data_IF_375172937591
#
_entry.id   IF_375172937591
#
_cell.length_a   1.000
_cell.length_b   1.000
_cell.length_c   1.000
_cell.angle_alpha   90.00
_cell.angle_beta   90.00
_cell.angle_gamma   90.00
#
_symmetry.space_group_name_H-M   'P 1'
#
loop_
_entity.id
_entity.type
_entity.pdbx_description
1 polymer ?
#
# COMPACT_ATOMS: atom_id res chain seq x y z
N UNK A 1 49.71 7.53 -29.06
CA UNK A 1 47.97 7.31 -28.86
C UNK A 1 47.63 6.28 -28.21
N UNK A 2 47.02 6.67 -27.10
CA UNK A 2 46.33 5.92 -26.08
C UNK A 2 45.13 5.47 -26.32
N UNK A 3 44.81 4.52 -27.05
CA UNK A 3 43.43 3.68 -27.03
C UNK A 3 42.52 4.32 -26.21
N UNK A 4 41.21 5.44 -26.40
CA UNK A 4 40.30 5.26 -25.96
C UNK A 4 39.44 3.90 -25.85
N UNK A 5 39.47 3.15 -24.22
CA UNK A 5 38.68 1.73 -23.94
C UNK A 5 36.97 2.29 -24.23
N UNK A 6 36.42 1.94 -24.83
CA UNK A 6 35.34 2.64 -25.17
C UNK A 6 34.39 1.82 -23.86
N UNK A 7 33.90 2.72 -22.43
CA UNK A 7 32.72 1.85 -21.98
C UNK A 7 32.04 1.29 -22.50
N UNK A 8 31.61 0.29 -21.69
CA UNK A 8 30.70 -0.56 -22.44
C UNK A 8 29.24 0.21 -22.57
N UNK A 9 28.65 0.38 -23.48
CA UNK A 9 27.43 0.98 -23.89
C UNK A 9 26.53 0.77 -23.01
N UNK A 10 25.76 1.82 -22.12
CA UNK A 10 24.51 0.80 -20.94
C UNK A 10 23.68 -0.05 -21.59
N UNK A 11 23.23 -1.03 -20.90
CA UNK A 11 22.65 -1.97 -21.78
C UNK A 11 21.23 -1.60 -20.86
N UNK A 12 20.42 -1.25 -22.11
CA UNK A 12 19.36 -0.83 -22.03
C UNK A 12 18.87 -1.61 -21.64
N UNK A 13 18.28 -2.22 -20.23
CA UNK A 13 16.84 -2.76 -19.81
C UNK A 13 15.98 -1.71 -20.50
N UNK A 14 14.93 -1.90 -20.67
CA UNK A 14 13.90 -1.37 -21.37
C UNK A 14 12.97 -0.84 -19.99
N UNK A 15 12.54 0.65 -20.33
CA UNK A 15 12.19 1.33 -18.32
C UNK A 15 11.09 0.53 -18.04
N UNK A 16 10.33 -0.40 -18.55
CA UNK A 16 9.55 -1.49 -18.81
C UNK A 16 9.46 -2.25 -17.94
N UNK A 17 10.79 -2.81 -18.61
CA UNK A 17 11.42 -4.45 -17.40
C UNK A 17 11.74 -3.41 -16.35
N UNK A 18 11.90 -2.66 -15.57
CA UNK A 18 12.33 -2.04 -15.00
C UNK A 18 11.24 -1.95 -13.54
N UNK A 19 10.08 -1.22 -14.14
CA UNK A 19 8.82 -1.48 -13.47
C UNK A 19 8.45 -3.01 -13.38
N UNK A 20 8.64 -3.50 -14.37
CA UNK A 20 8.09 -4.92 -13.85
C UNK A 20 8.88 -5.58 -13.03
N UNK A 21 10.01 -5.28 -13.10
CA UNK A 21 11.14 -6.04 -12.13
C UNK A 21 10.80 -5.46 -10.20
N UNK A 22 10.46 -4.31 -11.03
CA UNK A 22 10.13 -3.27 -9.41
C UNK A 22 8.56 -4.08 -9.20
N UNK A 23 7.25 -4.00 -9.83
CA UNK A 23 6.45 -5.24 -9.24
C UNK A 23 6.53 -6.29 -8.81
N UNK A 24 7.55 -6.88 -9.53
CA UNK A 24 7.96 -8.63 -9.07
C UNK A 24 8.49 -8.44 -7.90
N UNK A 25 9.41 -7.89 -7.43
CA UNK A 25 10.31 -7.52 -6.34
C UNK A 25 9.27 -7.41 -5.06
N UNK A 26 8.50 -6.16 -5.02
CA UNK A 26 7.23 -5.89 -4.10
C UNK A 26 6.26 -6.78 -3.69
N UNK A 27 5.59 -7.45 -5.13
CA UNK A 27 4.75 -8.64 -5.12
C UNK A 27 5.26 -9.69 -4.23
N UNK A 28 6.35 -10.49 -4.98
CA UNK A 28 7.62 -11.76 -4.01
C UNK A 28 7.44 -11.11 -2.64
N UNK A 29 7.70 -10.16 -2.09
CA UNK A 29 8.17 -9.90 -0.87
C UNK A 29 6.81 -9.25 -0.10
N UNK A 30 5.27 -9.69 -0.23
CA UNK A 30 4.59 -9.55 -0.13
C UNK A 30 4.37 -11.39 0.96
N UNK A 31 4.91 -12.26 0.13
CA UNK A 31 4.96 -13.26 0.58
C UNK A 31 5.29 -13.40 2.06
N UNK A 32 6.37 -12.62 2.45
CA UNK A 32 6.79 -12.79 3.88
C UNK A 32 6.37 -11.78 4.91
N UNK A 33 5.08 -11.37 4.29
CA UNK A 33 4.41 -10.57 5.45
C UNK A 33 2.65 -11.04 5.77
N UNK A 34 1.93 -10.99 4.01
CA UNK A 34 0.97 -11.47 4.36
C UNK A 34 0.17 -12.82 4.48
N UNK A 35 0.74 -14.08 4.11
CA UNK A 35 0.43 -14.91 4.56
C UNK A 35 0.06 -15.23 5.44
N UNK A 36 0.26 -14.91 6.17
CA UNK A 36 -0.28 -15.19 8.22
C UNK A 36 -1.54 -14.44 8.20
N UNK A 37 -2.50 -13.79 7.32
CA UNK A 37 -3.27 -12.81 7.90
C UNK A 37 -4.16 -14.08 6.81
N UNK A 38 -4.22 -15.10 6.27
CA UNK A 38 -5.25 -15.88 5.86
C UNK A 38 -5.64 -16.90 6.64
N UNK A 39 -5.06 -17.07 7.85
CA UNK A 39 -5.46 -17.87 8.88
C UNK A 39 -6.11 -17.30 10.27
N UNK A 40 -7.13 -17.74 10.52
CA UNK A 40 -7.95 -17.13 11.97
C UNK A 40 -7.42 -17.28 13.35
N UNK A 41 -6.21 -18.52 13.22
CA UNK A 41 -5.81 -18.87 14.29
C UNK A 41 -7.04 -19.23 15.56
N UNK A 42 -7.98 -19.72 15.41
CA UNK A 42 -9.08 -19.89 16.47
C UNK A 42 -9.08 -20.67 17.71
N UNK A 43 -7.87 -21.80 17.31
CA UNK A 43 -7.56 -22.75 18.01
C UNK A 43 -6.24 -22.37 19.43
N UNK A 44 -5.89 -20.84 19.29
CA UNK A 44 -4.86 -20.09 20.28
C UNK A 44 -5.88 -19.31 21.25
N UNK A 45 -5.16 -19.64 22.39
CA UNK A 45 -5.78 -18.43 23.39
C UNK A 45 -4.99 -16.86 22.88
N UNK A 46 -6.03 -16.10 23.64
CA UNK A 46 -5.61 -14.85 23.60
C UNK A 46 -4.68 -14.16 24.44
N UNK A 47 -3.54 -13.39 23.86
CA UNK A 47 -2.51 -13.25 24.82
C UNK A 47 -3.01 -12.23 25.72
N UNK A 48 -4.30 -11.42 25.65
CA UNK A 48 -4.80 -10.64 26.15
C UNK A 48 -6.19 -10.65 26.22
N UNK A 49 -6.62 -10.21 27.19
CA UNK A 49 -8.35 -10.47 27.69
C UNK A 49 -9.25 -10.18 26.43
N UNK A 50 -8.38 -8.66 25.92
CA UNK A 50 -9.54 -7.91 24.94
C UNK A 50 -8.91 -7.68 23.66
N UNK A 51 -7.99 -8.81 23.16
CA UNK A 51 -7.41 -8.99 21.73
C UNK A 51 -7.36 -10.51 21.47
N UNK A 52 -8.04 -10.97 20.56
CA UNK A 52 -7.80 -12.32 19.53
C UNK A 52 -6.03 -12.37 19.72
N UNK A 53 -5.74 -13.82 19.09
CA UNK A 53 -4.39 -13.54 19.19
C UNK A 53 -3.95 -13.28 17.78
N UNK A 54 -4.99 -13.31 16.63
CA UNK A 54 -4.53 -12.65 15.30
C UNK A 54 -4.30 -11.19 14.85
N UNK A 55 -5.72 -9.99 16.01
CA UNK A 55 -5.44 -9.08 15.75
C UNK A 55 -3.70 -8.50 17.16
N UNK A 56 -3.73 -9.32 17.58
CA UNK A 56 -2.29 -9.07 18.78
C UNK A 56 -0.93 -9.04 17.51
N UNK A 57 -1.04 -10.32 16.36
CA UNK A 57 0.10 -10.60 14.96
C UNK A 57 0.00 -9.25 14.48
N UNK A 58 -1.58 -8.46 14.03
CA UNK A 58 -1.78 -7.78 13.24
C UNK A 58 -0.85 -6.72 13.56
N UNK A 59 -1.54 -6.01 15.27
CA UNK A 59 -0.67 -4.45 16.12
C UNK A 59 0.68 -5.11 15.92
N UNK A 60 1.11 -6.18 16.33
CA UNK A 60 2.62 -6.11 16.63
C UNK A 60 3.51 -6.05 15.29
N UNK A 61 2.70 -6.33 14.13
CA UNK A 61 3.77 -6.34 12.95
C UNK A 61 3.58 -4.73 12.11
N UNK A 62 2.11 -4.71 12.46
CA UNK A 62 1.64 -3.12 12.41
C UNK A 62 2.34 -2.30 12.92
N UNK A 63 3.11 -1.97 14.26
CA UNK A 63 3.95 -1.26 15.11
C UNK A 63 5.39 -1.41 14.47
N UNK A 64 5.66 -2.41 14.54
CA UNK A 64 6.89 -2.95 13.54
C UNK A 64 7.24 -1.98 12.17
N UNK A 65 6.27 -1.96 11.75
CA UNK A 65 5.97 -1.56 10.36
C UNK A 65 6.30 0.34 10.58
N UNK A 66 5.94 0.73 11.62
CA UNK A 66 5.30 2.12 11.91
C UNK A 66 6.93 2.56 12.14
N UNK A 67 7.31 2.13 12.89
CA UNK A 67 8.83 2.14 13.25
C UNK A 67 9.51 2.21 12.32
N UNK A 68 9.74 1.49 11.50
CA UNK A 68 10.49 0.99 10.17
C UNK A 68 10.32 2.40 9.33
N UNK A 69 9.41 2.65 9.01
CA UNK A 69 8.81 4.12 8.25
C UNK A 69 9.72 5.29 8.81
N UNK A 70 9.56 5.64 10.44
CA UNK A 70 10.18 6.28 10.95
C UNK A 70 11.94 6.20 10.70
N UNK A 71 12.47 4.97 11.16
CA UNK A 71 13.65 4.55 10.48
C UNK A 71 14.10 4.57 9.26
N UNK A 72 13.58 4.28 8.44
CA UNK A 72 13.26 4.39 6.85
C UNK A 72 13.39 5.64 6.13
N UNK A 73 13.31 7.00 6.74
CA UNK A 73 13.41 8.02 6.41
C UNK A 73 14.79 8.11 6.12
N UNK A 74 15.76 7.70 7.25
CA UNK A 74 17.33 8.12 7.05
C UNK A 74 17.79 6.94 6.05
N UNK A 75 17.58 5.86 6.45
CA UNK A 75 18.15 4.26 5.66
C UNK A 75 17.59 4.99 4.05
N UNK A 76 16.78 5.09 3.76
CA UNK A 76 16.44 4.86 2.69
C UNK A 76 16.89 6.63 1.82
N UNK A 77 17.22 7.39 2.67
CA UNK A 77 17.83 8.96 2.10
C UNK A 77 18.93 8.45 2.27
N UNK A 78 19.83 7.90 2.62
CA UNK A 78 21.37 7.99 2.76
C UNK A 78 22.23 6.58 2.48
N UNK A 79 21.34 6.15 2.28
CA UNK A 79 21.92 4.54 1.05
C UNK A 79 22.48 4.55 -0.16
N UNK A 80 23.62 4.00 -0.11
CA UNK A 80 24.41 4.05 -1.75
C UNK A 80 23.34 3.36 -2.31
N UNK A 81 23.73 3.79 -3.82
CA UNK A 81 22.88 2.88 -5.01
C UNK A 81 23.55 1.70 -5.19
N UNK A 82 24.86 1.59 -5.22
CA UNK A 82 25.74 0.27 -5.00
C UNK A 82 25.52 -1.09 -4.56
N UNK A 83 25.18 -0.64 -3.10
CA UNK A 83 24.35 -1.73 -2.40
C UNK A 83 22.94 -1.74 -1.68
N UNK A 84 22.35 -1.81 -2.47
CA UNK A 84 20.65 -1.71 -2.15
C UNK A 84 20.31 -2.68 -2.73
N UNK A 85 20.49 -3.55 -3.37
CA UNK A 85 20.17 -4.73 -3.62
C UNK A 85 20.39 -5.61 -2.81
N UNK A 86 21.49 -5.57 -1.93
CA UNK A 86 22.51 -6.27 -0.83
C UNK A 86 21.68 -6.15 0.33
N UNK A 87 20.96 -4.61 0.61
CA UNK A 87 19.88 -4.12 2.19
C UNK A 87 18.90 -4.84 1.89
N UNK A 88 18.02 -5.01 0.67
CA UNK A 88 16.74 -5.24 0.02
C UNK A 88 16.72 -7.20 0.71
N UNK A 89 17.88 -7.55 0.22
CA UNK A 89 17.82 -8.82 0.43
C UNK A 89 18.33 -9.02 2.14
N UNK A 90 19.06 -8.52 3.13
CA UNK A 90 18.94 -8.57 4.09
C UNK A 90 18.19 -8.28 5.25
N UNK A 91 17.15 -7.08 4.54
CA UNK A 91 15.93 -6.64 5.18
C UNK A 91 14.92 -8.10 5.50
N UNK A 92 14.90 -8.74 3.78
CA UNK A 92 14.06 -9.51 3.65
C UNK A 92 14.15 -11.04 4.40
N UNK A 93 15.60 -11.33 4.44
CA UNK A 93 16.30 -11.87 5.10
C UNK A 93 15.77 -11.94 6.91
N UNK A 94 15.75 -11.01 7.30
CA UNK A 94 15.53 -10.33 8.63
C UNK A 94 13.82 -10.93 8.90
N UNK A 95 13.51 -10.63 8.13
CA UNK A 95 12.27 -10.68 7.49
C UNK A 95 11.88 -12.06 8.05
N UNK A 96 12.33 -13.08 7.17
CA UNK A 96 11.80 -14.12 7.19
C UNK A 96 12.57 -15.04 8.29
N UNK A 97 13.77 -14.76 8.48
CA UNK A 97 14.27 -15.53 10.34
C UNK A 97 13.47 -15.31 11.29
N UNK A 98 12.47 -13.51 11.29
CA UNK A 98 11.58 -13.59 12.16
C UNK A 98 10.54 -14.58 11.66
N UNK A 99 10.08 -15.02 10.94
CA UNK A 99 8.95 -15.78 10.30
C UNK A 99 9.41 -17.62 10.77
N UNK A 100 10.69 -17.80 11.11
CA UNK A 100 11.02 -18.88 10.96
C UNK A 100 11.00 -19.09 12.52
N UNK A 101 11.28 -17.68 13.20
CA UNK A 101 11.26 -17.47 14.83
C UNK A 101 9.35 -17.92 15.68
N UNK A 102 8.78 -17.37 14.57
CA UNK A 102 6.97 -17.40 14.57
C UNK A 102 6.76 -19.16 14.45
N UNK A 103 7.65 -19.86 13.53
CA UNK A 103 7.12 -21.11 13.42
C UNK A 103 7.49 -22.21 14.62
N UNK A 104 8.80 -21.86 15.29
CA UNK A 104 9.88 -22.78 16.30
C UNK A 104 9.33 -22.37 17.47
N UNK A 105 8.95 -20.69 17.68
CA UNK A 105 9.02 -20.49 19.41
C UNK A 105 7.83 -20.90 19.56
N UNK A 106 7.39 -21.06 20.96
CA UNK A 106 5.76 -21.21 21.30
C UNK A 106 4.78 -19.87 21.00
N UNK A 107 3.75 -19.95 20.86
CA UNK A 107 2.25 -19.16 20.57
C UNK A 107 2.99 -17.93 21.17
N UNK A 108 3.43 -17.46 22.32
CA UNK A 108 2.99 -16.02 22.84
C UNK A 108 4.38 -15.42 22.75
N UNK A 109 5.52 -15.88 21.99
CA UNK A 109 6.67 -15.08 21.04
C UNK A 109 5.88 -14.64 19.85
N UNK A 110 4.87 -15.21 19.42
CA UNK A 110 4.24 -14.59 17.89
C UNK A 110 4.32 -13.25 17.94
N UNK A 111 3.64 -12.45 18.70
CA UNK A 111 3.46 -10.53 18.47
C UNK A 111 5.36 -10.83 18.47
N UNK A 112 6.10 -10.98 19.17
CA UNK A 112 7.31 -10.60 19.36
C UNK A 112 8.15 -10.48 17.78
N UNK A 113 7.76 -12.03 17.19
CA UNK A 113 8.58 -12.82 15.80
C UNK A 113 7.70 -11.44 14.53
N UNK A 114 6.50 -11.46 14.99
CA UNK A 114 5.55 -10.31 13.49
C UNK A 114 5.94 -8.80 13.83
N UNK A 115 6.56 -8.20 14.92
CA UNK A 115 7.21 -6.92 15.22
C UNK A 115 8.66 -7.26 14.79
N UNK A 116 9.11 -8.12 14.80
CA UNK A 116 10.71 -8.29 14.00
C UNK A 116 10.51 -8.60 13.02
N UNK A 117 9.72 -9.11 12.11
CA UNK A 117 8.78 -9.53 10.53
C UNK A 117 8.84 -8.00 9.70
N UNK A 118 7.65 -7.09 10.97
CA UNK A 118 7.40 -6.26 10.43
C UNK A 118 8.70 -5.04 10.33
N UNK A 119 9.46 -4.91 10.94
CA UNK A 119 10.24 -4.09 10.92
C UNK A 119 11.46 -3.99 9.53
N UNK A 120 11.49 -4.94 9.30
CA UNK A 120 12.53 -4.68 8.15
C UNK A 120 11.69 -4.67 6.84
N UNK A 121 10.69 -4.97 6.87
CA UNK A 121 9.49 -5.08 5.61
C UNK A 121 8.76 -3.69 4.98
N UNK A 122 9.12 -2.69 6.45
CA UNK A 122 8.84 -1.55 6.12
C UNK A 122 9.41 -0.22 5.36
N UNK A 123 10.43 -0.52 5.04
CA UNK A 123 11.62 0.08 4.21
C UNK A 123 11.54 -0.04 2.71
N UNK A 124 10.78 -1.83 2.44
CA UNK A 124 11.60 -2.18 1.09
C UNK A 124 10.68 -1.37 -0.20
N UNK A 125 9.14 -0.69 0.14
CA UNK A 125 8.76 0.46 -0.62
C UNK A 125 9.24 1.12 -1.32
N UNK A 126 10.64 1.78 0.10
CA UNK A 126 10.99 3.11 -0.65
C UNK A 126 12.19 2.86 -1.60
N UNK A 127 12.98 1.66 -1.03
CA UNK A 127 13.88 1.28 -1.72
C UNK A 127 14.05 0.25 -2.85
N UNK A 128 12.38 0.18 -3.11
CA UNK A 128 12.21 -0.92 -4.09
C UNK A 128 11.79 0.75 -5.29
N UNK A 129 11.19 1.74 -4.73
CA UNK A 129 10.73 2.92 -5.52
C UNK A 129 11.86 3.80 -5.84
N UNK A 130 13.14 3.83 -5.14
CA UNK A 130 14.15 4.35 -5.30
C UNK A 130 14.44 4.27 -6.40
N UNK A 131 14.77 3.17 -7.03
CA UNK A 131 15.33 2.67 -8.58
C UNK A 131 14.45 3.54 -9.82
N UNK A 132 13.25 3.21 -9.61
CA UNK A 132 11.99 4.49 -10.17
C UNK A 132 11.90 5.57 -10.48
N UNK A 133 12.40 6.50 -9.09
CA UNK A 133 12.44 7.54 -8.95
C UNK A 133 12.95 8.56 -9.45
N UNK A 134 12.91 9.77 -10.38
CA UNK A 134 13.97 10.65 -11.02
C UNK A 134 13.51 10.35 -12.57
N UNK A 135 13.08 9.74 -13.08
CA UNK A 135 12.47 9.04 -14.36
C UNK A 135 11.77 9.96 -14.78
N UNK A 136 11.54 10.41 -15.85
CA UNK A 136 10.43 10.83 -17.11
C UNK A 136 8.89 9.87 -16.92
N UNK A 137 9.09 8.54 -16.67
CA UNK A 137 8.06 8.09 -16.88
C UNK A 137 7.99 7.21 -15.35
N UNK A 138 8.33 8.27 -14.33
CA UNK A 138 8.19 7.86 -12.61
C UNK A 138 6.79 7.59 -12.31
N UNK A 139 5.75 8.23 -13.05
CA UNK A 139 4.40 8.38 -12.76
C UNK A 139 3.75 6.65 -13.15
N UNK A 140 3.94 6.49 -14.45
CA UNK A 140 3.82 4.90 -14.84
C UNK A 140 4.51 4.13 -13.69
N UNK A 141 5.96 4.06 -13.65
CA UNK A 141 6.29 3.11 -12.84
C UNK A 141 5.82 3.18 -11.56
N UNK A 142 5.67 4.44 -10.76
CA UNK A 142 4.83 4.56 -9.49
C UNK A 142 3.79 3.06 -9.29
N UNK A 143 2.71 3.88 -10.80
CA UNK A 143 1.39 3.20 -10.72
C UNK A 143 1.25 1.90 -10.89
N UNK A 144 2.51 1.06 -11.67
CA UNK A 144 2.86 -0.23 -11.64
C UNK A 144 3.05 -0.91 -10.33
N UNK A 145 4.10 -0.07 -9.54
CA UNK A 145 4.24 -0.66 -7.97
C UNK A 145 3.05 -0.73 -7.53
N UNK A 146 2.29 0.46 -7.13
CA UNK A 146 1.00 0.50 -6.81
C UNK A 146 0.38 -0.63 -7.10
N UNK A 147 0.09 -1.19 -8.27
CA UNK A 147 -0.93 -2.63 -8.61
C UNK A 147 -0.45 -3.64 -8.13
N UNK A 148 1.05 -3.55 -7.80
CA UNK A 148 1.65 -4.82 -7.15
C UNK A 148 1.05 -5.63 -5.79
N UNK A 149 0.86 -4.51 -4.75
CA UNK A 149 0.39 -4.85 -4.02
C UNK A 149 -1.15 -4.79 -3.48
N UNK A 150 -1.67 -4.50 -4.71
CA UNK A 150 -3.25 -4.84 -4.59
C UNK A 150 -3.19 -6.17 -4.89
N UNK A 151 -2.70 -6.76 -5.96
CA UNK A 151 -2.85 -8.17 -6.37
C UNK A 151 -1.50 -9.00 -5.23
N UNK A 152 -0.28 -8.85 -4.68
CA UNK A 152 0.10 -9.42 -3.99
C UNK A 152 -0.46 -9.97 -2.64
N UNK A 153 -1.07 -9.30 -2.19
CA UNK A 153 -1.99 -9.80 -0.72
C UNK A 153 -3.15 -10.56 -1.16
N UNK A 154 -3.33 -10.72 -2.23
CA UNK A 154 -4.85 -11.72 -2.78
C UNK A 154 -3.49 -12.75 -2.83
N UNK A 155 -2.72 -12.87 -4.02
CA UNK A 155 -1.74 -14.21 -4.37
C UNK A 155 -1.09 -14.87 -3.27
N UNK A 156 -0.40 -14.10 -1.74
CA UNK A 156 0.08 -14.38 -1.08
C UNK A 156 -0.61 -15.40 -0.41
N UNK A 157 -1.82 -14.70 0.02
CA UNK A 157 -2.89 -15.36 0.64
C UNK A 157 -3.34 -16.49 0.44
N UNK A 158 -3.86 -16.36 -0.80
CA UNK A 158 -4.15 -17.78 -1.46
C UNK A 158 -3.17 -18.69 -1.59
N UNK A 159 -1.76 -18.63 -1.76
CA UNK A 159 -0.71 -19.54 -2.09
C UNK A 159 -0.71 -20.15 -0.51
N UNK A 160 -0.99 -19.10 0.58
CA UNK A 160 -0.34 -19.70 2.52
C UNK A 160 -1.72 -20.58 2.58
N UNK A 161 -2.87 -20.03 2.47
CA UNK A 161 -3.84 -20.92 2.41
C UNK A 161 -3.74 -22.28 2.12
N UNK A 162 -3.12 -22.20 0.93
CA UNK A 162 -3.53 -23.37 0.10
C UNK A 162 -2.02 -24.60 0.48
N UNK A 163 -1.13 -24.22 1.36
CA UNK A 163 -0.24 -24.96 2.20
C UNK A 163 -1.15 -25.59 3.16
N UNK A 164 -1.41 -24.36 3.99
CA UNK A 164 -2.76 -25.07 4.98
C UNK A 164 -3.71 -26.21 4.74
N UNK A 165 -4.02 -26.30 3.75
CA UNK A 165 -4.85 -27.21 3.18
C UNK A 165 -4.37 -28.29 2.60
N UNK A 166 -3.34 -28.53 2.36
CA UNK A 166 -2.25 -29.42 2.40
C UNK A 166 -1.87 -29.93 3.45
N UNK A 167 -1.97 -30.18 4.67
CA UNK A 167 -1.13 -30.41 5.67
C UNK A 167 -0.58 -29.45 6.76
N UNK A 168 0.13 -28.09 6.55
CA UNK A 168 0.76 -27.44 6.75
C UNK A 168 0.50 -26.77 8.06
N UNK A 169 1.36 -26.70 9.29
CA UNK A 169 1.09 -25.87 10.26
C UNK A 169 0.77 -24.73 9.81
N UNK A 170 -0.13 -23.95 10.42
CA UNK A 170 -0.23 -22.22 9.83
C UNK A 170 0.89 -21.71 10.43
N UNK A 171 1.71 -22.14 11.80
CA UNK A 171 2.61 -21.45 11.71
C UNK A 171 4.21 -21.51 11.14
N UNK A 172 3.44 -22.48 10.03
CA UNK A 172 4.89 -22.94 9.54
C UNK A 172 5.04 -22.31 8.15
N UNK A 173 3.68 -21.76 8.04
CA UNK A 173 2.85 -22.05 6.26
C UNK A 173 3.50 -20.07 6.21
N UNK A 174 3.87 -18.94 6.84
CA UNK A 174 4.76 -17.29 6.42
C UNK A 174 5.85 -18.15 6.17
N UNK A 175 6.60 -18.46 6.79
CA UNK A 175 8.38 -18.98 6.51
C UNK A 175 8.43 -20.22 5.15
N UNK A 176 7.54 -21.10 4.97
CA UNK A 176 7.20 -21.37 3.60
C UNK A 176 6.65 -20.83 2.47
N UNK A 177 5.76 -19.62 2.72
CA UNK A 177 5.43 -19.07 1.91
C UNK A 177 6.16 -18.26 1.09
N UNK A 178 6.81 -17.44 1.62
CA UNK A 178 8.05 -16.39 1.31
C UNK A 178 9.10 -17.34 0.96
N UNK A 179 9.51 -18.35 0.72
CA UNK A 179 10.13 -19.28 0.33
C UNK A 179 10.26 -19.94 -1.41
N UNK A 180 8.52 -20.27 -1.26
CA UNK A 180 8.37 -20.22 -2.50
C UNK A 180 8.13 -18.89 -3.58
N UNK A 181 8.22 -17.69 -3.11
CA UNK A 181 8.08 -16.68 -3.56
C UNK A 181 9.55 -16.28 -3.95
N UNK A 182 10.69 -16.29 -2.74
CA UNK A 182 12.03 -16.25 -2.96
C UNK A 182 12.69 -16.45 -4.51
N UNK A 183 12.38 -17.34 -5.24
CA UNK A 183 12.98 -17.03 -6.37
C UNK A 183 12.84 -15.94 -7.06
N UNK A 184 11.51 -15.80 -7.64
CA UNK A 184 10.74 -14.70 -8.05
C UNK A 184 11.47 -13.13 -7.78
N UNK A 185 11.19 -13.09 -6.41
CA UNK A 185 12.38 -11.79 -5.39
C UNK A 185 13.50 -11.68 -6.01
N UNK A 186 14.27 -12.65 -5.90
CA UNK A 186 15.85 -12.84 -6.77
C UNK A 186 16.20 -12.46 -8.34
N UNK A 187 15.57 -13.24 -8.71
CA UNK A 187 15.61 -12.85 -10.07
C UNK A 187 15.10 -11.24 -10.30
N UNK A 188 14.20 -10.65 -10.22
CA UNK A 188 13.38 -9.67 -10.57
C UNK A 188 14.38 -8.68 -9.53
N UNK A 189 15.13 -8.60 -8.66
CA UNK A 189 16.05 -8.16 -7.99
C UNK A 189 17.18 -7.82 -8.88
N UNK A 190 17.62 -9.25 -9.29
CA UNK A 190 18.58 -9.12 -9.95
C UNK A 190 18.60 -8.27 -11.38
N UNK A 191 17.35 -8.52 -11.95
CA UNK A 191 16.90 -7.02 -13.28
C UNK A 191 16.98 -5.89 -12.73
N UNK A 192 15.96 -5.67 -11.44
CA UNK A 192 16.00 -4.54 -10.74
C UNK A 192 17.87 -3.62 -10.56
N UNK A 193 18.38 -4.31 -10.08
CA UNK A 193 19.81 -4.14 -9.79
C UNK A 193 20.60 -3.58 -11.22
N UNK A 194 20.20 -3.51 -11.84
CA UNK A 194 20.82 -3.79 -13.30
C UNK A 194 20.21 -2.58 -14.26
N UNK A 195 19.60 -1.79 -13.30
CA UNK A 195 18.83 -0.55 -14.19
C UNK A 195 19.58 0.13 -14.13
N UNK A 196 19.67 0.97 -15.23
CA UNK A 196 20.69 2.04 -15.38
C UNK A 196 20.10 3.26 -14.19
N UNK A 197 21.23 4.41 -13.90
CA UNK A 197 21.04 5.15 -13.13
C UNK A 197 19.57 6.42 -14.22
N UNK A 198 18.93 7.39 -13.69
CA UNK A 198 18.09 8.04 -14.50
C UNK A 198 19.34 9.17 -15.70
N UNK A 199 19.10 9.23 -16.69
CA UNK A 199 19.58 9.78 -17.62
C UNK A 199 19.49 11.73 -18.03
N UNK A 200 19.70 12.04 -18.57
CA UNK A 200 20.57 13.43 -18.91
C UNK A 200 18.71 13.90 -19.13
N UNK A 201 18.27 12.85 -20.34
CA UNK A 201 16.82 13.69 -20.52
C UNK A 201 15.78 13.74 -19.12
N UNK A 202 16.00 12.63 -18.24
CA UNK A 202 15.32 12.27 -16.96
C UNK A 202 15.61 13.78 -16.25
N UNK A 203 16.88 14.03 -16.07
CA UNK A 203 17.31 15.24 -15.01
C UNK A 203 16.46 16.24 -15.30
N UNK A 204 16.80 16.47 -17.12
CA UNK A 204 16.24 17.84 -17.80
C UNK A 204 14.97 17.77 -17.65
N UNK A 205 14.36 17.03 -17.81
CA UNK A 205 12.82 17.11 -17.00
C UNK A 205 11.99 17.17 -15.92
N UNK A 206 12.66 16.54 -14.84
CA UNK A 206 12.49 16.67 -13.49
C UNK A 206 12.56 18.09 -12.48
N UNK A 207 13.50 18.66 -12.70
CA UNK A 207 14.46 19.18 -12.35
C UNK A 207 15.25 18.97 -10.80
N UNK A 208 15.20 20.15 -10.01
CA UNK A 208 15.83 19.65 -8.76
C UNK A 208 15.11 20.07 -7.88
N UNK A 209 14.56 18.87 -7.14
CA UNK A 209 13.78 18.73 -5.71
C UNK A 209 14.20 19.38 -4.98
N UNK A 210 13.94 20.63 -4.27
CA UNK A 210 14.53 20.92 -2.82
C UNK A 210 13.45 20.46 -1.96
N UNK A 211 14.06 20.07 -0.76
CA UNK A 211 13.26 19.41 0.76
C UNK A 211 12.70 20.81 0.96
N UNK A 212 11.45 20.99 1.66
CA UNK A 212 11.47 21.83 2.39
C UNK A 212 12.08 22.22 3.42
N UNK A 213 12.03 23.37 4.40
CA UNK A 213 12.33 23.25 5.34
C UNK A 213 11.25 23.65 6.57
N UNK A 214 11.47 23.66 8.12
CA UNK A 214 10.26 23.90 9.01
C UNK A 214 9.37 24.67 8.91
N UNK A 215 9.91 26.16 8.70
CA UNK A 215 9.05 27.43 8.32
C UNK A 215 8.07 26.98 7.05
N UNK A 216 8.80 26.70 5.50
CA UNK A 216 7.76 26.34 4.53
C UNK A 216 6.65 25.34 4.77
N UNK A 217 6.69 24.61 5.39
CA UNK A 217 6.09 23.44 5.56
C UNK A 217 4.93 23.68 6.44
N UNK A 218 5.23 24.21 7.58
CA UNK A 218 4.22 25.25 8.75
C UNK A 218 3.55 26.36 7.34
N UNK A 219 3.86 26.77 6.64
CA UNK A 219 3.28 27.79 6.08
C UNK A 219 2.42 27.07 5.23
N UNK A 220 2.81 25.86 4.10
CA UNK A 220 2.30 25.22 3.64
C UNK A 220 0.79 24.78 3.45
N UNK A 221 1.09 24.39 4.89
CA UNK A 221 -0.40 23.75 5.93
C UNK A 221 -0.85 24.47 5.85
N UNK A 222 -0.54 25.66 6.80
CA UNK A 222 -1.73 26.32 6.69
C UNK A 222 -2.65 27.05 6.04
N UNK A 223 -1.92 26.97 4.50
CA UNK A 223 -2.32 28.13 3.71
C UNK A 223 -3.40 27.07 2.62
N UNK A 224 -3.22 25.45 2.97
CA UNK A 224 -3.98 24.43 2.45
C UNK A 224 -4.86 23.30 3.41
N UNK A 225 -4.84 24.15 4.41
CA UNK A 225 -5.30 23.33 6.12
C UNK A 225 -6.17 22.69 5.68
N UNK A 226 -7.55 23.47 5.37
CA UNK A 226 -8.65 22.47 4.86
C UNK A 226 -8.77 21.40 3.90
N UNK A 227 -8.40 21.37 2.38
CA UNK A 227 -8.70 20.63 1.59
C UNK A 227 -7.29 19.60 2.34
N UNK A 228 -6.14 19.89 3.04
CA UNK A 228 -5.48 18.99 3.57
C UNK A 228 -5.94 18.28 4.37
N UNK A 229 -6.55 18.28 5.24
CA UNK A 229 -6.93 17.84 6.57
C UNK A 229 -8.60 16.89 5.99
N UNK A 230 -9.36 16.84 5.29
CA UNK A 230 -10.02 16.25 4.65
C UNK A 230 -9.33 15.27 3.80
N UNK A 231 -8.36 15.68 3.22
CA UNK A 231 -7.76 14.73 2.05
C UNK A 231 -7.23 13.56 3.21
N UNK A 232 -6.52 14.27 3.96
CA UNK A 232 -5.51 13.35 4.81
C UNK A 232 -6.61 12.52 5.90
N UNK A 233 -7.67 12.43 6.24
CA UNK A 233 -8.73 12.10 6.62
C UNK A 233 -9.50 10.95 5.66
N UNK A 234 -9.58 11.57 4.13
CA UNK A 234 -10.24 10.49 3.74
C UNK A 234 -9.26 9.50 3.66
N UNK A 235 -7.39 9.67 3.28
CA UNK A 235 -6.94 8.66 2.81
C UNK A 235 -6.33 7.50 4.59
N UNK A 236 -7.10 8.32 5.68
CA UNK A 236 -6.92 7.59 6.89
C UNK A 236 -7.55 6.26 6.99
N UNK A 237 -8.97 7.09 6.78
CA UNK A 237 -9.88 5.99 6.55
C UNK A 237 -10.06 5.14 5.43
N UNK A 238 -9.72 5.39 4.49
CA UNK A 238 -9.07 4.55 3.33
C UNK A 238 -7.95 3.44 3.72
N UNK A 239 -6.97 4.08 4.24
CA UNK A 239 -5.91 2.73 4.84
C UNK A 239 -6.31 2.34 6.10
N UNK A 240 -7.00 2.54 6.77
CA UNK A 240 -7.53 1.83 8.16
C UNK A 240 -8.67 0.32 7.10
N UNK A 241 -9.41 0.91 6.36
CA UNK A 241 -10.58 0.27 6.01
C UNK A 241 -9.71 -0.95 5.14
N UNK A 242 -9.19 -0.29 4.10
CA UNK A 242 -8.15 -1.17 3.56
C UNK A 242 -7.30 -2.26 4.35
N UNK A 243 -6.61 -2.00 5.00
CA UNK A 243 -5.88 -3.11 6.10
C UNK A 243 -6.93 -3.97 7.20
N UNK A 244 -7.97 -3.33 7.45
CA UNK A 244 -8.89 -4.28 7.61
C UNK A 244 -9.82 -5.22 7.31
N UNK A 245 -9.38 -5.08 5.92
CA UNK A 245 -10.23 -5.87 4.60
C UNK A 245 -9.16 -6.88 4.31
N UNK A 246 -8.08 -6.37 4.62
CA UNK A 246 -7.15 -7.22 4.15
C UNK A 246 -6.47 -8.00 5.21
N UNK A 247 -6.45 -8.08 6.40
CA UNK A 247 -6.16 -8.84 7.21
C UNK A 247 -7.40 -9.66 8.04
N UNK A 248 -8.84 -9.60 7.66
CA UNK A 248 -9.31 -9.89 8.51
C UNK A 248 -10.68 -10.79 7.46
N UNK A 249 -10.15 -10.83 6.02
CA UNK A 249 -10.49 -11.18 4.89
C UNK A 249 -11.14 -12.47 4.88
N UNK A 250 -10.06 -13.35 5.68
CA UNK A 250 -10.62 -14.98 5.88
C UNK A 250 -12.13 -15.03 6.71
N UNK A 251 -11.92 -13.99 7.93
CA UNK A 251 -13.22 -13.90 8.85
C UNK A 251 -14.25 -13.34 8.40
N UNK A 252 -14.00 -12.56 6.93
CA UNK A 252 -15.70 -11.73 6.69
C UNK A 252 -15.69 -12.85 5.70
N UNK A 253 -15.33 -13.67 4.84
CA UNK A 253 -15.74 -14.12 4.14
C UNK A 253 -16.04 -15.80 4.95
N UNK A 254 -16.10 -16.30 6.08
CA UNK A 254 -16.59 -16.68 6.94
C UNK A 254 -18.01 -16.26 7.59
N UNK A 255 -18.11 -14.60 7.81
CA UNK A 255 -19.19 -14.43 7.74
C UNK A 255 -20.22 -14.62 6.41
N UNK A 256 -19.97 -14.44 5.30
CA UNK A 256 -20.55 -14.46 4.33
C UNK A 256 -21.17 -15.98 3.44
N UNK A 257 -20.99 -17.15 4.57
CA UNK A 257 -21.64 -18.07 4.27
C UNK A 257 -20.57 -19.44 3.26
N UNK A 258 -19.50 -18.63 2.82
CA UNK A 258 -18.90 -19.37 1.42
C UNK A 258 -17.90 -19.93 2.12
N UNK A 259 -16.92 -20.00 3.46
CA UNK A 259 -16.26 -20.76 3.86
C UNK A 259 -14.58 -20.57 3.36
N UNK A 260 -14.21 -19.02 3.11
CA UNK A 260 -12.77 -18.47 2.81
C UNK A 260 -12.18 -18.89 1.66
N UNK A 261 -12.93 -19.65 0.41
CA UNK A 261 -11.92 -20.20 -0.13
C UNK A 261 -10.43 -19.63 -0.87
N UNK A 262 -9.53 -20.65 -0.51
CA UNK A 262 -7.90 -20.14 -0.68
C UNK A 262 -7.96 -19.28 -2.16
N UNK A 263 -8.86 -19.32 -3.37
CA UNK A 263 -8.76 -19.04 -4.25
C UNK A 263 -9.37 -17.48 -4.69
N UNK A 264 -10.29 -16.99 -3.65
CA UNK A 264 -11.28 -15.95 -3.66
C UNK A 264 -10.15 -14.50 -3.07
N UNK A 265 -9.16 -14.72 -2.37
CA UNK A 265 -8.54 -14.06 -2.38
C UNK A 265 -7.81 -13.37 -3.42
N UNK A 266 -7.44 -14.37 -4.45
CA UNK A 266 -6.97 -13.67 -5.86
C UNK A 266 -7.76 -13.36 -6.39
N UNK A 267 -8.51 -14.17 -6.44
CA UNK A 267 -9.93 -14.19 -8.02
C UNK A 267 -10.61 -12.98 -8.27
N UNK A 268 -10.71 -11.90 -6.54
CA UNK A 268 -11.26 -10.76 -6.49
C UNK A 268 -10.55 -9.68 -6.84
N UNK A 269 -9.11 -10.01 -6.40
CA UNK A 269 -8.32 -8.76 -6.53
C UNK A 269 -7.74 -8.54 -8.12
N UNK A 270 -7.81 -9.58 -8.71
CA UNK A 270 -7.50 -9.38 -10.24
C UNK A 270 -8.23 -8.53 -11.20
N UNK A 271 -9.67 -8.20 -10.70
CA UNK A 271 -10.67 -7.01 -11.85
C UNK A 271 -10.39 -6.32 -11.01
N UNK A 272 -9.79 -5.73 -9.96
CA UNK A 272 -9.37 -4.59 -9.32
C UNK A 272 -8.16 -4.10 -9.84
N UNK A 273 -7.38 -4.56 -9.49
CA UNK A 273 -6.04 -4.07 -10.38
C UNK A 273 -6.51 -3.78 -11.22
N UNK A 274 -6.81 -4.65 -12.40
CA UNK A 274 -7.10 -4.08 -13.63
C UNK A 274 -7.47 -2.85 -13.85
N UNK A 275 -8.96 -2.70 -13.06
CA UNK A 275 -9.83 -1.06 -13.24
C UNK A 275 -8.81 -0.03 -12.48
N UNK A 276 -8.12 -0.32 -11.64
CA UNK A 276 -6.74 0.78 -11.18
C UNK A 276 -5.70 1.38 -11.24
N UNK A 277 -5.65 0.18 -12.65
CA UNK A 277 -4.39 0.44 -13.31
C UNK A 277 -4.94 1.07 -14.60
N UNK A 278 -6.09 1.11 -15.05
CA UNK A 278 -6.72 1.68 -16.34
C UNK A 278 -6.59 2.76 -15.80
N UNK A 279 -7.38 2.81 -14.32
CA UNK A 279 -7.84 4.44 -13.88
C UNK A 279 -6.20 5.46 -13.24
N UNK A 280 -5.01 4.89 -13.25
CA UNK A 280 -3.90 5.52 -12.70
C UNK A 280 -3.09 5.74 -14.46
N UNK A 281 -3.49 4.72 -15.38
CA UNK A 281 -2.85 5.04 -16.42
C UNK A 281 -3.62 6.48 -16.92
N UNK A 282 -4.82 6.08 -16.95
CA UNK A 282 -5.81 7.69 -18.05
C UNK A 282 -5.52 8.84 -16.51
N UNK A 283 -5.01 8.87 -15.29
CA UNK A 283 -5.06 9.96 -14.95
C UNK A 283 -3.36 10.25 -15.35
N UNK A 284 -2.39 9.35 -15.65
CA UNK A 284 -1.08 9.98 -15.97
C UNK A 284 -1.16 10.57 -17.06
N UNK A 285 -2.05 10.42 -18.27
CA UNK A 285 -2.26 11.20 -19.12
C UNK A 285 -2.18 13.09 -19.22
N UNK A 286 -2.45 13.19 -17.79
CA UNK A 286 -3.50 14.64 -17.88
C UNK A 286 -2.16 15.52 -17.48
N UNK A 287 -1.93 16.46 -18.63
CA UNK A 287 -0.78 17.31 -18.31
C UNK A 287 -1.01 18.86 -17.47
N UNK A 288 -2.47 19.03 -17.51
CA UNK A 288 -2.48 19.85 -16.38
C UNK A 288 -2.89 19.83 -15.40
N UNK A 289 -2.18 20.42 -14.27
CA UNK A 289 -1.92 20.33 -13.18
C UNK A 289 -3.55 20.43 -12.25
N UNK A 290 -4.30 21.42 -12.35
CA UNK A 290 -5.32 21.48 -11.77
C UNK A 290 -6.58 20.86 -12.50
N UNK A 291 -6.29 19.92 -13.84
CA UNK A 291 -7.46 19.24 -14.42
C UNK A 291 -6.87 17.79 -14.06
N UNK A 292 -5.84 17.22 -13.49
CA UNK A 292 -5.42 16.23 -12.91
C UNK A 292 -5.64 15.90 -11.34
N UNK A 293 -5.34 17.31 -10.62
CA UNK A 293 -6.06 17.07 -9.27
C UNK A 293 -7.77 17.18 -9.28
N UNK A 294 -8.52 17.79 -10.08
CA UNK A 294 -9.63 17.49 -10.15
C UNK A 294 -10.01 16.00 -10.76
N UNK A 295 -9.60 15.79 -11.82
CA UNK A 295 -9.55 13.95 -12.08
C UNK A 295 -9.12 12.72 -10.93
N UNK A 296 -8.13 13.21 -9.97
CA UNK A 296 -7.98 12.51 -9.04
C UNK A 296 -9.24 12.63 -8.04
N UNK A 297 -10.03 13.63 -7.33
CA UNK A 297 -10.78 14.29 -7.00
C UNK A 297 -12.27 13.27 -7.13
N UNK A 298 -12.45 13.04 -8.39
CA UNK A 298 -12.94 12.43 -9.06
C UNK A 298 -13.12 11.12 -8.91
N UNK A 299 -11.92 10.46 -8.69
CA UNK A 299 -11.74 8.82 -8.41
C UNK A 299 -11.73 8.62 -6.89
N UNK A 300 -11.59 9.73 -6.27
CA UNK A 300 -12.14 9.79 -4.78
C UNK A 300 -13.51 9.48 -4.58
N UNK A 301 -14.60 10.79 -5.28
CA UNK A 301 -15.53 10.33 -5.35
C UNK A 301 -16.25 9.17 -6.04
N UNK A 302 -15.99 8.45 -7.21
CA UNK A 302 -16.16 7.05 -7.59
C UNK A 302 -15.92 6.36 -6.73
N UNK A 303 -14.96 6.27 -6.11
CA UNK A 303 -14.56 5.62 -4.82
C UNK A 303 -15.57 5.25 -3.91
N UNK A 304 -15.81 6.34 -3.00
CA UNK A 304 -16.98 6.64 -2.40
C UNK A 304 -18.66 6.03 -2.43
N UNK A 305 -18.51 6.18 -4.16
CA UNK A 305 -19.99 5.84 -4.48
C UNK A 305 -19.75 4.12 -4.84
N UNK A 306 -18.93 3.74 -4.92
CA UNK A 306 -17.98 2.21 -5.16
C UNK A 306 -18.80 1.62 -3.74
N UNK A 307 -18.26 2.76 -3.02
CA UNK A 307 -17.97 1.57 -1.55
C UNK A 307 -18.77 1.98 -0.37
N UNK A 308 -20.28 2.86 -1.13
CA UNK A 308 -21.66 3.23 -0.73
C UNK A 308 -22.67 2.14 -1.30
N UNK A 309 -22.45 3.06 -2.59
CA UNK A 309 -23.79 1.79 -3.44
C UNK A 309 -23.27 0.05 -3.43
N UNK A 310 -21.98 -0.27 -3.81
CA UNK A 310 -22.13 -1.48 -3.55
C UNK A 310 -22.42 -1.98 -2.09
N UNK A 311 -22.37 -1.88 -1.02
CA UNK A 311 -22.84 -2.07 0.07
C UNK A 311 -24.08 -1.86 0.87
N UNK A 312 -24.96 -0.76 -0.16
CA UNK A 312 -26.47 -0.42 -0.17
C UNK A 312 -26.85 -1.72 -0.92
N UNK A 313 -26.44 -2.20 -1.87
CA UNK A 313 -26.82 -2.97 -2.61
C UNK A 313 -26.75 -4.88 -2.25
N UNK A 314 -25.42 -4.53 -1.39
CA UNK A 314 -25.08 -6.15 -1.07
C UNK A 314 -26.29 -6.31 0.25
N UNK A 315 -26.59 -4.91 1.01
CA UNK A 315 -27.36 -5.20 2.58
C UNK A 315 -28.82 -5.36 1.60
N UNK A 316 -29.32 -4.88 0.66
CA UNK A 316 -30.57 -5.33 0.05
C UNK A 316 -30.30 -6.39 -0.58
N UNK A 317 -29.29 -7.16 -1.02
CA UNK A 317 -29.46 -9.08 -1.57
C UNK A 317 -29.48 -8.64 -2.80
N UNK A 318 -29.20 -7.18 -4.03
CA UNK A 318 -28.88 -7.39 -5.19
C UNK A 318 -27.82 -7.65 -6.12
N UNK A 319 -26.95 -7.70 -5.07
CA UNK A 319 -25.71 -7.91 -5.45
C UNK A 319 -24.60 -9.33 -4.68
N UNK A 320 -24.27 -10.50 -5.01
CA UNK A 320 -23.93 -11.56 -4.14
C UNK A 320 -22.34 -11.14 -3.42
N UNK A 321 -21.54 -11.88 -2.30
CA UNK A 321 -20.29 -11.30 -1.85
C UNK A 321 -19.67 -11.23 -2.60
N UNK A 322 -19.11 -11.92 -3.89
CA UNK A 322 -17.49 -11.58 -4.83
C UNK A 322 -17.88 -10.87 -5.54
N UNK A 323 -18.81 -10.11 -5.94
CA UNK A 323 -19.36 -8.80 -6.57
C UNK A 323 -19.14 -7.64 -5.69
N UNK A 324 -19.97 -7.67 -4.64
CA UNK A 324 -19.50 -6.91 -3.43
C UNK A 324 -18.44 -6.06 -2.95
N UNK A 325 -17.27 -7.77 -2.72
CA UNK A 325 -15.97 -7.66 -2.61
C UNK A 325 -14.84 -6.97 -3.45
N UNK A 326 -15.32 -7.64 -4.80
CA UNK A 326 -14.91 -7.05 -5.93
C UNK A 326 -14.72 -5.09 -6.24
N UNK A 327 -15.89 -4.84 -5.49
CA UNK A 327 -16.86 -3.11 -5.73
C UNK A 327 -15.96 -2.45 -4.60
N UNK A 328 -16.06 -3.01 -3.15
CA UNK A 328 -15.15 -2.24 -2.60
C UNK A 328 -13.98 -2.35 -2.33
N UNK A 329 -13.11 -3.24 -2.82
CA UNK A 329 -11.83 -3.33 -3.89
C UNK A 329 -11.37 -2.28 -4.71
N UNK A 330 -12.49 -2.00 -5.65
CA UNK A 330 -12.46 -1.20 -6.80
C UNK A 330 -12.75 0.34 -6.20
N UNK A 331 -13.37 0.36 -4.97
CA UNK A 331 -14.08 1.65 -4.51
C UNK A 331 -12.73 2.50 -3.42
N UNK A 332 -12.16 1.67 -2.66
CA UNK A 332 -10.95 1.81 -1.60
C UNK A 332 -9.56 2.08 -2.68
N UNK A 333 -9.18 1.50 -3.73
CA UNK A 333 -8.27 1.05 -4.27
C UNK A 333 -8.04 2.31 -5.46
N UNK A 334 -9.21 2.90 -6.07
CA UNK A 334 -9.17 4.04 -7.09
C UNK A 334 -9.50 5.13 -6.41
N UNK A 335 -10.11 5.18 -5.03
CA UNK A 335 -9.69 6.50 -4.27
C UNK A 335 -8.12 6.77 -3.36
N UNK A 336 -7.61 5.59 -3.06
CA UNK A 336 -6.38 5.26 -2.36
C UNK A 336 -4.84 5.75 -3.27
N UNK A 337 -4.76 5.28 -4.59
CA UNK A 337 -3.57 4.84 -5.38
C UNK A 337 -3.47 6.19 -5.52
N UNK A 338 -3.94 7.50 -5.98
CA UNK A 338 -3.76 8.94 -6.34
C UNK A 338 -2.78 9.01 -4.87
N UNK A 339 -3.71 9.08 -4.09
CA UNK A 339 -2.28 10.07 -2.67
C UNK A 339 -0.72 9.27 -3.09
N UNK A 340 -0.08 7.98 -2.87
CA UNK A 340 0.49 7.67 -3.04
C UNK A 340 1.47 7.89 -4.53
N UNK A 341 1.15 8.34 -5.46
CA UNK A 341 1.71 8.48 -6.81
C UNK A 341 1.85 9.93 -7.21
N UNK A 342 0.55 10.47 -7.04
CA UNK A 342 0.52 11.70 -8.11
C UNK A 342 -0.36 12.77 -7.29
N UNK A 343 -1.49 12.54 -6.42
CA UNK A 343 -2.03 14.07 -5.80
C UNK A 343 -1.24 14.97 -4.91
N UNK A 344 -0.09 14.88 -4.73
CA UNK A 344 0.54 15.47 -3.84
C UNK A 344 1.96 16.20 -4.64
N UNK A 345 2.32 15.43 -5.78
CA UNK A 345 2.60 16.72 -7.02
C UNK A 345 1.90 17.29 -7.35
N UNK A 346 0.99 17.00 -7.40
CA UNK A 346 -0.31 18.25 -8.42
C UNK A 346 -0.01 18.97 -7.80
N UNK A 347 -0.58 18.90 -6.53
CA UNK A 347 -1.11 20.33 -5.08
C UNK A 347 0.32 21.34 -4.78
N UNK A 348 1.12 20.16 -4.89
CA UNK A 348 2.31 21.26 -5.00
C UNK A 348 2.87 21.85 -6.62
N UNK A 349 2.80 21.29 -7.20
CA UNK A 349 2.59 21.88 -9.21
C UNK A 349 1.79 23.20 -9.23
N UNK A 350 0.87 22.95 -8.37
CA UNK A 350 -0.27 23.84 -8.63
C UNK A 350 -0.17 25.46 -7.71
N UNK A 351 -0.07 25.31 -6.21
CA UNK A 351 0.85 25.94 -5.90
C UNK A 351 2.11 27.00 -5.86
N UNK A 352 2.72 26.21 -6.80
CA UNK A 352 4.13 26.58 -7.16
C UNK A 352 5.20 26.37 -5.91
N UNK A 353 5.03 25.95 -5.07
CA UNK A 353 5.40 26.19 -3.58
C UNK A 353 7.08 25.59 -3.92
N UNK A 354 7.79 25.96 -3.27
CA UNK A 354 9.00 25.45 -3.24
C UNK A 354 9.25 24.22 -2.09
N UNK A 355 9.26 22.90 -2.66
CA UNK A 355 9.08 21.94 -2.00
C UNK A 355 8.95 20.21 -2.93
N UNK A 356 9.20 19.51 -2.25
CA UNK A 356 8.67 18.07 -3.15
C UNK A 356 7.37 17.40 -2.33
N UNK A 357 6.74 16.75 -2.77
CA UNK A 357 5.46 15.98 -2.10
C UNK A 357 5.74 15.04 -1.06
N UNK A 358 6.96 14.35 -1.13
CA UNK A 358 7.36 13.60 -0.11
C UNK A 358 7.17 13.87 1.65
N UNK A 359 6.87 15.24 1.88
CA UNK A 359 6.72 15.59 3.30
C UNK A 359 5.05 15.04 3.09
N UNK A 360 4.24 15.35 2.00
CA UNK A 360 2.59 15.63 2.77
C UNK A 360 2.49 14.01 2.39
N UNK A 361 3.35 13.01 1.81
CA UNK A 361 2.98 11.73 1.62
C UNK A 361 3.50 10.93 3.35
N UNK A 362 4.20 11.14 3.59
CA UNK A 362 4.84 11.09 4.81
C UNK A 362 3.98 11.47 6.02
N UNK A 363 3.37 13.08 5.86
CA UNK A 363 2.16 13.36 6.43
C UNK A 363 0.77 12.41 6.66
N UNK A 364 0.76 11.86 5.10
CA UNK A 364 -0.56 10.91 5.21
C UNK A 364 -0.54 9.62 5.27
N UNK A 365 0.44 9.29 5.10
CA UNK A 365 1.15 7.70 6.09
C UNK A 365 0.68 7.54 7.28
N UNK A 366 1.59 8.39 7.94
CA UNK A 366 1.55 8.43 9.17
C UNK A 366 -0.06 8.68 10.16
N UNK A 367 -0.70 9.11 9.76
CA UNK A 367 -2.28 9.17 10.17
C UNK A 367 -2.91 7.89 9.43
N UNK A 368 -2.52 7.22 8.10
CA UNK A 368 -3.05 6.41 7.37
C UNK A 368 -2.68 4.84 8.32
N UNK A 369 -1.62 4.66 9.29
CA UNK A 369 -1.23 4.08 10.02
C UNK A 369 -1.83 4.24 11.87
N UNK A 370 -1.88 5.23 11.69
CA UNK A 370 -2.90 5.33 13.18
C UNK A 370 -4.46 4.84 12.70
N UNK A 371 -4.95 5.62 11.77
CA UNK A 371 -6.54 4.73 11.39
C UNK A 371 -6.36 3.03 11.47
N UNK A 372 -5.52 2.32 10.47
CA UNK A 372 -5.57 1.30 10.61
C UNK A 372 -5.29 0.71 12.32
N UNK A 373 -4.90 1.02 12.61
CA UNK A 373 -4.86 0.52 14.41
C UNK A 373 -5.63 0.73 15.16
N UNK A 374 -6.07 2.32 14.78
CA UNK A 374 -7.60 2.95 15.16
C UNK A 374 -8.92 1.81 14.98
N UNK A 375 -8.76 1.73 13.83
CA UNK A 375 -10.56 0.84 13.00
C UNK A 375 -10.23 -0.18 13.57
N UNK A 376 -9.21 -1.17 14.00
CA UNK A 376 -9.34 -2.56 14.66
C UNK A 376 -9.14 -2.60 16.27
N UNK A 377 -8.97 -1.62 17.21
CA UNK A 377 -8.65 -1.49 18.16
C UNK A 377 -10.31 -1.12 18.57
N UNK A 378 -11.26 -0.01 17.86
CA UNK A 378 -12.20 0.24 17.53
C UNK A 378 -13.79 -1.20 17.72
N UNK A 379 -13.04 -1.99 16.55
CA UNK A 379 -13.74 -3.14 17.07
C UNK A 379 -13.60 -4.27 17.99
N UNK A 380 -12.27 -4.27 18.74
CA UNK A 380 -11.75 -5.49 19.61
C UNK A 380 -12.63 -4.79 20.86
N UNK A 381 -12.50 -3.66 20.96
CA UNK A 381 -13.07 -3.05 22.55
C UNK A 381 -14.68 -2.68 22.36
N UNK A 382 -15.43 -3.06 20.72
CA UNK A 382 -17.13 -2.36 20.46
C UNK A 382 -17.57 -4.11 21.78
N UNK A 383 -18.59 -3.61 21.89
CA UNK A 383 -19.45 -4.71 23.25
C UNK A 383 -19.77 -5.73 22.00
N UNK A 384 -19.67 -6.70 22.69
CA UNK A 384 -19.77 -8.43 22.15
C UNK A 384 -18.95 -8.42 20.88
N UNK A 385 -17.77 -7.74 20.46
CA UNK A 385 -16.76 -8.02 19.75
C UNK A 385 -17.51 -8.55 17.82
N UNK A 386 -18.42 -6.73 17.81
CA UNK A 386 -19.27 -7.00 16.24
C UNK A 386 -18.85 -7.77 15.46
N UNK A 387 -19.58 -8.91 15.07
CA UNK A 387 -19.53 -9.57 13.67
C UNK A 387 -18.54 -8.78 12.53
N UNK A 388 -17.65 -9.50 12.47
CA UNK A 388 -16.57 -8.82 11.26
C UNK A 388 -17.10 -8.28 10.08
N UNK A 389 -18.45 -9.04 9.51
CA UNK A 389 -19.07 -8.60 7.95
C UNK A 389 -20.03 -7.08 8.44
N UNK A 390 -20.50 -7.53 9.36
CA UNK A 390 -21.07 -5.87 10.27
C UNK A 390 -20.61 -4.85 10.51
N UNK A 391 -19.58 -5.00 11.49
CA UNK A 391 -18.32 -4.19 11.65
C UNK A 391 -17.92 -3.35 10.27
N UNK A 392 -17.20 -4.39 8.89
CA UNK A 392 -16.66 -3.79 8.49
C UNK A 392 -18.00 -2.95 7.09
N UNK A 393 -19.48 -3.76 7.05
CA UNK A 393 -19.99 -2.93 6.52
C UNK A 393 -20.43 -1.42 7.01
N UNK A 394 -20.54 -1.37 8.06
CA UNK A 394 -20.95 0.06 8.94
C UNK A 394 -19.50 0.75 8.40
N UNK A 395 -18.38 0.45 8.83
CA UNK A 395 -17.00 1.12 8.59
C UNK A 395 -17.30 1.52 7.16
N UNK A 396 -17.50 0.84 5.88
CA UNK A 396 -17.77 1.15 4.64
C UNK A 396 -18.46 2.21 4.38
N UNK A 397 -19.95 2.27 4.93
CA UNK A 397 -20.80 3.51 4.90
C UNK A 397 -20.45 4.47 5.44
N UNK A 398 -19.84 4.28 6.56
CA UNK A 398 -19.40 5.65 6.95
C UNK A 398 -18.10 6.54 6.19
N UNK A 399 -17.04 5.73 5.73
CA UNK A 399 -15.77 5.72 5.32
C UNK A 399 -16.84 6.71 4.22
N UNK A 400 -17.38 5.96 3.13
CA UNK A 400 -18.09 6.46 1.79
C UNK A 400 -18.75 8.04 2.30
N UNK A 401 -19.05 8.16 3.51
CA UNK A 401 -20.14 9.46 3.07
C UNK A 401 -19.00 10.28 3.65
N UNK A 402 -17.91 10.19 4.29
CA UNK A 402 -16.87 11.18 4.92
C UNK A 402 -15.67 11.70 3.72
N UNK A 403 -15.67 10.32 2.73
CA UNK A 403 -14.92 10.40 1.69
C UNK A 403 -15.54 11.06 0.82
N UNK A 404 -16.79 10.89 0.24
CA UNK A 404 -17.71 11.91 -0.76
C UNK A 404 -17.53 12.98 -0.18
N UNK A 405 -18.23 13.35 1.17
CA UNK A 405 -18.20 14.76 1.64
C UNK A 405 -16.88 15.65 1.62
N UNK A 406 -15.95 15.13 2.04
CA UNK A 406 -14.52 15.56 2.25
C UNK A 406 -13.85 15.73 0.71
N UNK A 407 -13.74 14.46 -0.36
CA UNK A 407 -13.78 15.32 -1.68
C UNK A 407 -14.37 15.98 -2.06
N UNK A 408 -15.56 16.73 -2.30
CA UNK A 408 -16.48 17.24 -2.65
C UNK A 408 -15.91 18.50 -2.30
N UNK A 409 -15.62 19.04 -0.99
CA UNK A 409 -15.20 20.42 -0.32
C UNK A 409 -14.13 20.40 -0.25
N UNK A 410 -12.99 19.90 -0.33
CA UNK A 410 -11.42 19.86 -1.05
C UNK A 410 -11.21 19.81 -2.67
N UNK A 411 -12.46 19.39 -3.41
CA UNK A 411 -12.64 19.73 -5.14
C UNK A 411 -12.80 20.90 -5.53
N UNK A 412 -14.16 21.40 -4.52
CA UNK A 412 -14.45 22.66 -4.75
C UNK A 412 -13.49 23.59 -4.24
N UNK A 413 -12.80 23.66 -3.35
CA UNK A 413 -12.07 24.58 -2.62
C UNK A 413 -11.12 24.88 -3.74
N UNK A 414 -9.85 23.89 -4.56
CA UNK A 414 -8.96 23.54 -5.39
C UNK A 414 -9.77 24.71 -6.42
N UNK A 415 -11.17 24.24 -7.01
CA UNK A 415 -11.52 24.65 -8.15
C UNK A 415 -11.63 26.04 -7.81
N UNK A 416 -12.32 26.50 -7.10
CA UNK A 416 -12.60 28.02 -6.85
C UNK A 416 -11.49 28.89 -6.56
N UNK A 417 -10.95 28.29 -6.05
CA UNK A 417 -8.85 28.86 -5.67
C UNK A 417 -8.18 29.14 -7.05
N UNK A 418 -8.08 28.18 -7.82
CA UNK A 418 -7.27 28.03 -9.25
C UNK A 418 -7.81 28.13 -10.76
N UNK A 419 -9.19 28.46 -10.62
CA UNK A 419 -9.94 28.23 -11.59
C UNK A 419 -10.10 30.44 -12.21
N UNK A 420 -10.22 30.67 -10.95
CA UNK A 420 -10.91 32.51 -10.68
C UNK A 420 -9.03 32.89 -11.40
N UNK A 421 -8.01 32.73 -11.09
CA UNK A 421 -7.18 33.00 -11.87
C UNK A 421 -6.62 32.74 -13.43
N UNK A 422 -7.76 32.44 -14.07
CA UNK A 422 -7.10 32.35 -15.70
C UNK A 422 -7.33 33.68 -16.24
#
# INVERSE_FOLDING_TARGET
MVSSLSTPAPSRVPLFAAGLAAFCVYFAMYAFRKPVMAVAFADQAPLWQLLDYKATLILAQAVGYALSKMVGVKVVAEHRADRRARLILSLIGAAWLALLGFALLPAWAGPLCLFLNGLPLGMIWGLVFRYLEGRRVSEMLAAMLTASFILSSGATRTAGALLVQHGLSPFWMPAVTGLVFAPVLVAALAVLARTPPPDAADRAARGTRVAMDGPARRAYVRAHALPLALLILGYTLLTGLRDFRDNFAAEIWGDLGNGAPAAMFSITEVPVTIVVLIGMAMLATIRSNLRALLAIHGAILFGALALGGATLLFRLGWIGPVAWTVWIGIGIYSAYAPFSAVLFDRMMALGKSPGNAGFLIYLADSFGYAGSVALMLLRELADNRAPWLGFFTSATLTTALMLGGGATVSGLWFWRRFSLHK
#
